data_IF_630829729761
#
_entry.id   IF_630829729761
#
_cell.length_a   1.000
_cell.length_b   1.000
_cell.length_c   1.000
_cell.angle_alpha   90.00
_cell.angle_beta   90.00
_cell.angle_gamma   90.00
#
_symmetry.space_group_name_H-M   'P 1'
#
loop_
_entity.id
_entity.type
_entity.pdbx_description
1 polymer ?
#
# COMPACT_ATOMS: atom_id res chain seq x y z
N UNK A 1 2.11 6.95 -4.15
CA UNK A 1 1.74 6.11 -3.42
C UNK A 1 2.38 5.21 -2.41
N UNK A 2 3.64 4.25 -3.56
CA UNK A 2 4.47 3.67 -3.63
C UNK A 2 5.49 3.73 -2.10
N UNK A 3 5.83 5.18 -2.30
CA UNK A 3 6.89 5.76 -1.91
C UNK A 3 6.19 5.86 0.17
N UNK A 4 4.89 6.32 -0.38
CA UNK A 4 4.46 6.54 1.29
C UNK A 4 4.10 5.49 2.23
N UNK A 5 3.79 3.99 1.58
CA UNK A 5 3.61 2.97 2.21
C UNK A 5 5.05 2.49 2.47
N UNK A 6 5.53 2.71 1.69
CA UNK A 6 7.63 1.74 1.92
C UNK A 6 7.89 3.00 3.04
N UNK A 7 7.71 3.92 3.22
CA UNK A 7 8.23 5.19 4.63
C UNK A 7 7.81 4.21 5.63
N UNK A 8 6.43 4.50 5.68
CA UNK A 8 5.41 3.64 7.00
C UNK A 8 5.67 2.57 7.18
N UNK A 9 5.71 1.46 6.23
CA UNK A 9 6.25 0.39 6.22
C UNK A 9 7.22 -0.31 6.92
N UNK A 10 8.64 0.62 6.31
CA UNK A 10 9.94 0.49 6.89
C UNK A 10 10.16 1.39 8.17
N UNK A 11 9.23 2.56 9.03
CA UNK A 11 9.35 2.70 10.15
C UNK A 11 8.28 1.94 10.95
N UNK A 12 7.37 1.34 10.47
CA UNK A 12 7.01 -0.06 11.46
C UNK A 12 8.39 -1.16 11.31
N UNK A 13 9.48 -2.02 10.48
CA UNK A 13 10.38 -2.60 11.00
C UNK A 13 11.21 -2.55 11.74
N UNK A 14 11.68 -0.75 11.23
CA UNK A 14 12.99 -0.33 12.49
C UNK A 14 11.77 -0.17 14.13
N UNK A 15 10.81 0.30 14.50
CA UNK A 15 10.23 -0.06 15.32
C UNK A 15 10.00 -1.14 16.24
N UNK A 16 9.34 -2.51 15.23
CA UNK A 16 9.64 -3.19 15.87
C UNK A 16 10.69 -4.23 16.32
N UNK A 17 11.76 -3.80 15.35
CA UNK A 17 12.96 -4.29 15.74
C UNK A 17 13.79 -4.16 16.90
N UNK A 18 13.08 -2.49 17.17
CA UNK A 18 14.07 -1.66 18.50
C UNK A 18 13.32 -1.68 19.61
N UNK A 19 11.76 -2.42 19.38
CA UNK A 19 11.07 -2.50 20.54
C UNK A 19 11.34 -3.23 21.41
N UNK A 20 12.08 -4.50 21.24
CA UNK A 20 12.66 -5.61 22.13
C UNK A 20 13.63 -5.13 23.01
N UNK A 21 14.35 -3.62 23.48
CA UNK A 21 15.50 -2.89 23.81
C UNK A 21 14.81 -1.64 24.39
N UNK A 22 14.13 -1.10 23.45
CA UNK A 22 13.44 0.21 23.78
C UNK A 22 12.15 0.41 23.69
N UNK A 23 11.71 1.18 24.86
CA UNK A 23 9.96 1.18 25.11
C UNK A 23 9.58 2.16 24.04
N UNK A 24 8.16 1.65 23.43
CA UNK A 24 7.35 2.29 22.45
C UNK A 24 7.74 4.09 22.23
N UNK A 25 7.21 4.55 23.64
CA UNK A 25 6.92 6.12 23.76
C UNK A 25 8.45 6.57 22.99
N UNK A 26 9.29 6.07 23.47
CA UNK A 26 10.45 6.55 23.55
C UNK A 26 11.18 6.49 21.78
N UNK A 27 11.03 5.39 21.30
CA UNK A 27 10.84 5.27 20.02
C UNK A 27 10.14 5.76 19.16
N UNK A 28 8.67 6.32 19.75
CA UNK A 28 7.92 7.36 19.09
C UNK A 28 8.26 8.75 18.85
N UNK A 29 9.08 9.18 19.77
CA UNK A 29 9.98 10.43 20.35
C UNK A 29 10.95 10.38 19.17
N UNK A 30 11.87 9.49 19.27
CA UNK A 30 13.29 9.34 18.72
C UNK A 30 13.16 9.45 17.02
N UNK A 31 11.45 9.03 16.58
CA UNK A 31 11.57 8.91 15.26
C UNK A 31 10.42 9.79 14.51
N UNK A 32 9.99 11.08 15.78
CA UNK A 32 9.19 12.25 15.47
C UNK A 32 7.55 11.45 14.85
N UNK A 33 7.35 10.26 15.66
CA UNK A 33 5.86 9.85 15.41
C UNK A 33 4.54 11.22 16.34
N UNK A 34 4.07 11.37 15.21
CA UNK A 34 2.97 12.48 15.68
C UNK A 34 1.93 11.68 16.58
N UNK A 35 1.44 12.38 17.58
CA UNK A 35 0.96 11.85 18.40
C UNK A 35 -0.47 10.94 18.32
N UNK A 36 -1.31 11.68 17.25
CA UNK A 36 -2.71 10.96 16.48
C UNK A 36 -2.24 9.75 16.01
N UNK A 37 -0.96 9.46 15.42
CA UNK A 37 -0.35 7.98 15.18
C UNK A 37 0.03 6.85 15.81
N UNK A 38 0.61 7.69 17.01
CA UNK A 38 1.07 6.38 17.76
C UNK A 38 0.06 5.19 18.10
N UNK A 39 -0.83 5.53 18.53
CA UNK A 39 -2.63 4.74 18.95
C UNK A 39 -2.00 3.22 17.54
N UNK A 40 -2.43 3.77 16.95
CA UNK A 40 -2.72 3.11 15.22
C UNK A 40 -1.08 1.82 14.82
N UNK A 41 -0.24 3.39 15.47
CA UNK A 41 1.22 2.22 14.91
C UNK A 41 1.55 1.04 16.08
N UNK A 42 1.05 1.66 17.02
CA UNK A 42 1.15 0.58 18.29
C UNK A 42 0.14 -0.94 18.43
N UNK A 43 -0.82 -0.24 17.85
CA UNK A 43 -1.44 -1.92 17.43
C UNK A 43 -1.44 -2.25 16.41
N UNK A 44 -0.82 -1.82 15.17
CA UNK A 44 -0.16 -2.53 14.23
C UNK A 44 1.10 -2.86 15.10
N UNK A 45 1.79 -2.57 15.59
CA UNK A 45 3.17 -3.24 16.04
C UNK A 45 3.07 -4.33 16.83
N UNK A 46 1.91 -4.41 17.50
CA UNK A 46 0.99 -5.50 18.61
C UNK A 46 0.30 -6.76 17.34
N UNK A 47 -0.02 -6.45 16.65
CA UNK A 47 -1.08 -7.55 15.37
C UNK A 47 -0.02 -8.01 14.49
N UNK A 48 1.42 -7.49 14.35
CA UNK A 48 1.91 -7.40 13.81
C UNK A 48 3.32 -8.31 13.94
N UNK A 49 3.79 -9.29 13.54
CA UNK A 49 5.14 -10.33 13.94
C UNK A 49 6.18 -9.42 12.54
N UNK A 50 7.52 -9.74 13.25
CA UNK A 50 8.59 -9.31 12.44
C UNK A 50 8.95 -10.52 10.90
N UNK A 51 8.46 -11.71 11.26
CA UNK A 51 9.08 -12.30 9.44
C UNK A 51 7.46 -11.57 8.80
N UNK A 52 6.11 -11.32 9.39
CA UNK A 52 5.14 -10.49 8.85
C UNK A 52 5.52 -9.45 7.79
N UNK A 53 6.19 -8.36 8.63
CA UNK A 53 6.72 -7.21 8.33
C UNK A 53 7.58 -7.66 7.43
N UNK A 54 9.06 -8.79 7.55
CA UNK A 54 9.78 -8.82 6.16
C UNK A 54 8.90 -8.92 4.53
N UNK A 55 8.14 -9.73 4.96
CA UNK A 55 7.18 -10.48 3.82
C UNK A 55 6.53 -9.35 3.50
N UNK A 56 6.02 -8.09 3.76
CA UNK A 56 5.58 -7.18 3.28
C UNK A 56 7.03 -6.47 3.20
N UNK A 57 7.69 -5.85 3.14
CA UNK A 57 8.56 -5.74 2.52
C UNK A 57 9.14 -5.72 0.59
N UNK A 58 9.46 -7.35 1.21
CA UNK A 58 9.66 -8.23 -0.10
C UNK A 58 8.66 -7.98 -0.94
N UNK A 59 7.34 -8.17 -1.05
CA UNK A 59 5.98 -7.72 -1.79
C UNK A 59 6.01 -6.23 -1.91
N UNK A 60 6.37 -5.31 -1.05
CA UNK A 60 6.38 -4.08 -1.76
C UNK A 60 7.41 -3.96 -2.87
N UNK A 61 9.06 -4.57 -2.86
CA UNK A 61 10.02 -4.07 -3.47
C UNK A 61 9.44 -4.68 -4.55
N UNK A 62 8.88 -6.21 -4.61
CA UNK A 62 8.75 -6.87 -6.21
C UNK A 62 7.24 -6.37 -6.78
N UNK A 63 6.90 -5.41 -6.27
CA UNK A 63 5.82 -4.82 -6.90
C UNK A 63 6.04 -3.64 -7.12
N UNK A 64 7.60 -2.76 -6.49
CA UNK A 64 7.78 -1.69 -7.07
C UNK A 64 8.62 -2.16 -8.50
N UNK A 65 9.52 -3.13 -8.12
CA UNK A 65 10.15 -3.65 -9.92
C UNK A 65 9.19 -4.04 -10.63
N UNK A 66 8.06 -4.36 -10.90
CA UNK A 66 7.03 -5.04 -11.52
C UNK A 66 6.63 -3.67 -12.20
N UNK A 67 6.05 -3.00 -11.61
CA UNK A 67 5.32 -1.49 -12.05
C UNK A 67 6.24 -0.73 -12.85
N UNK A 68 7.38 -0.69 -11.99
CA UNK A 68 8.59 0.18 -13.09
C UNK A 68 8.90 -0.68 -14.29
N UNK A 69 9.05 -2.34 -14.60
CA UNK A 69 8.75 -3.18 -16.00
C UNK A 69 8.20 -2.61 -16.79
N UNK A 70 6.54 -2.73 -15.84
CA UNK A 70 5.36 -2.49 -16.52
C UNK A 70 5.04 -1.20 -17.54
N UNK A 71 6.32 0.06 -16.62
CA UNK A 71 6.14 1.20 -16.95
C UNK A 71 6.88 1.33 -18.46
N UNK A 72 7.39 0.71 -18.82
CA UNK A 72 8.88 0.44 -19.64
C UNK A 72 8.35 -0.22 -20.80
N UNK A 73 7.76 -1.41 -20.04
CA UNK A 73 6.59 -2.02 -21.57
C UNK A 73 5.52 -1.44 -21.94
N UNK A 74 5.14 -0.34 -21.26
CA UNK A 74 3.73 0.36 -22.05
C UNK A 74 3.66 1.71 -22.83
N UNK A 75 5.29 2.32 -22.36
CA UNK A 75 5.92 3.24 -23.57
C UNK A 75 6.44 3.18 -24.60
N UNK A 76 5.92 3.03 -25.47
CA UNK A 76 6.85 3.05 -26.92
C UNK A 76 8.16 3.27 -27.06
N UNK A 77 8.94 1.97 -27.44
CA UNK A 77 10.44 2.39 -27.60
C UNK A 77 11.04 3.88 -27.88
N UNK A 78 11.29 4.96 -26.85
CA UNK A 78 12.36 5.34 -26.75
C UNK A 78 12.92 5.99 -25.89
N UNK A 79 13.80 5.49 -24.59
CA UNK A 79 14.60 5.40 -23.83
C UNK A 79 15.69 4.90 -23.62
N UNK A 80 16.52 4.63 -24.84
CA UNK A 80 18.24 3.81 -24.57
C UNK A 80 18.96 4.51 -23.69
N UNK A 81 19.28 4.22 -22.46
CA UNK A 81 20.17 4.89 -21.36
C UNK A 81 19.53 5.22 -20.22
N UNK A 82 19.36 3.83 -19.37
CA UNK A 82 19.40 3.57 -17.96
C UNK A 82 19.51 1.99 -17.58
N UNK A 83 20.10 1.23 -17.86
CA UNK A 83 19.84 -0.24 -17.43
C UNK A 83 21.71 -0.23 -16.92
N UNK A 84 21.27 0.20 -15.87
CA UNK A 84 22.67 -0.38 -14.60
C UNK A 84 22.40 -1.24 -13.70
N UNK A 85 22.50 -2.58 -14.02
CA UNK A 85 23.06 -3.34 -13.28
C UNK A 85 22.21 -3.42 -11.93
N UNK A 86 21.75 -4.19 -11.40
CA UNK A 86 22.03 -5.75 -11.11
C UNK A 86 21.18 -7.27 -10.86
N UNK A 87 21.74 -8.24 -11.38
CA UNK A 87 21.93 -9.33 -11.21
C UNK A 87 22.17 -10.09 -10.17
N UNK A 88 20.87 -11.60 -9.70
CA UNK A 88 21.83 -12.10 -8.73
C UNK A 88 20.62 -12.11 -7.23
N UNK A 89 20.16 -13.45 -6.93
CA UNK A 89 19.35 -14.31 -5.33
C UNK A 89 18.43 -14.12 -5.14
N UNK A 90 18.31 -15.06 -4.38
CA UNK A 90 17.67 -15.92 -4.56
C UNK A 90 16.33 -16.75 -3.63
N UNK A 91 15.33 -15.81 -3.93
CA UNK A 91 14.25 -15.60 -2.76
C UNK A 91 13.15 -16.59 -3.06
N UNK A 92 12.95 -17.60 -4.13
CA UNK A 92 12.37 -18.34 -4.18
C UNK A 92 11.28 -19.06 -3.54
N UNK A 93 12.08 -19.39 -2.18
CA UNK A 93 11.89 -20.68 -1.17
C UNK A 93 11.55 -19.91 -0.07
N UNK A 94 10.71 -18.78 0.15
CA UNK A 94 10.12 -18.07 1.01
C UNK A 94 8.69 -17.67 1.48
N UNK A 95 7.78 -18.08 0.60
CA UNK A 95 6.70 -17.72 1.16
C UNK A 95 5.75 -19.09 0.82
N UNK A 96 5.90 -19.69 2.38
CA UNK A 96 5.54 -20.89 3.16
C UNK A 96 4.05 -21.08 4.40
N UNK A 97 4.97 -19.67 4.75
CA UNK A 97 4.40 -19.49 6.03
C UNK A 97 3.23 -18.48 6.44
N UNK A 98 2.59 -17.80 5.56
CA UNK A 98 1.97 -17.16 6.08
C UNK A 98 0.06 -17.23 5.15
N UNK A 99 -0.55 -17.44 5.90
CA UNK A 99 -1.81 -17.37 4.95
C UNK A 99 -2.38 -16.09 5.04
N UNK A 100 -1.88 -15.46 3.57
CA UNK A 100 -2.06 -14.23 3.18
C UNK A 100 -3.97 -14.12 2.89
N UNK A 101 -4.78 -15.35 2.73
CA UNK A 101 -6.13 -14.81 2.85
C UNK A 101 -6.67 -14.30 4.13
N UNK A 102 -6.11 -14.46 5.01
CA UNK A 102 -6.59 -13.85 6.26
C UNK A 102 -6.24 -11.86 6.65
N UNK A 103 -5.58 -11.60 5.59
CA UNK A 103 -5.28 -10.42 5.27
C UNK A 103 -6.45 -9.48 5.04
N UNK A 104 -6.80 -8.01 5.32
CA UNK A 104 -7.37 -7.05 4.87
C UNK A 104 -6.91 -5.90 4.57
N UNK A 105 -7.28 -5.38 2.83
CA UNK A 105 -5.97 -4.46 2.42
C UNK A 105 -7.53 -3.31 2.54
N UNK A 106 -6.96 -2.12 2.69
CA UNK A 106 -8.11 -0.78 2.80
C UNK A 106 -7.02 -0.02 1.88
N UNK A 107 -7.79 0.63 0.84
CA UNK A 107 -7.04 1.59 -0.16
C UNK A 107 -7.55 3.33 0.03
N UNK A 108 -7.64 4.10 0.88
CA UNK A 108 -8.49 5.47 0.96
C UNK A 108 -7.50 6.14 -0.26
N UNK A 109 -8.58 7.03 -0.99
CA UNK A 109 -8.39 8.04 -1.82
C UNK A 109 -9.28 9.24 -2.11
N UNK A 110 -8.82 10.42 -2.33
CA UNK A 110 -10.15 11.14 -2.98
C UNK A 110 -10.75 10.94 -4.24
N UNK A 111 -9.92 10.40 -5.10
CA UNK A 111 -10.84 9.53 -6.48
C UNK A 111 -11.66 10.56 -7.15
N UNK A 112 -10.60 11.82 -7.58
CA UNK A 112 -11.28 12.64 -8.25
C UNK A 112 -10.60 13.28 -9.31
N UNK A 113 -10.97 12.85 -10.55
CA UNK A 113 -11.63 11.63 -10.38
C UNK A 113 -10.84 10.15 -10.15
N UNK A 114 -11.29 8.78 -10.69
CA UNK A 114 -10.37 7.43 -10.20
C UNK A 114 -10.05 7.05 -11.48
N UNK A 115 -9.19 6.55 -11.44
CA UNK A 115 -8.10 6.39 -12.84
C UNK A 115 -7.06 5.36 -12.66
N UNK A 116 -6.77 4.38 -13.95
CA UNK A 116 -5.47 3.41 -13.64
C UNK A 116 -4.56 3.64 -12.94
N UNK A 117 -3.87 4.98 -12.70
CA UNK A 117 -2.82 5.45 -11.47
C UNK A 117 -3.09 4.82 -10.23
N UNK A 118 -4.25 5.18 -9.96
CA UNK A 118 -5.09 4.71 -8.18
C UNK A 118 -5.11 3.15 -8.50
N UNK A 119 -5.60 2.33 -9.42
CA UNK A 119 -6.01 0.90 -9.57
C UNK A 119 -5.13 0.14 -9.61
N UNK A 120 -4.27 0.33 -10.69
CA UNK A 120 -3.58 -0.87 -11.17
C UNK A 120 -2.30 -1.55 -10.21
N UNK A 121 -1.81 -0.32 -9.65
CA UNK A 121 -1.13 -0.74 -8.53
C UNK A 121 -1.38 -1.42 -7.14
N UNK A 122 -2.53 -1.13 -6.97
CA UNK A 122 -2.95 -2.22 -5.78
C UNK A 122 -3.56 -3.10 -6.33
N UNK A 123 -4.42 -3.45 -7.28
CA UNK A 123 -4.52 -4.85 -8.21
C UNK A 123 -3.48 -5.35 -8.51
N UNK A 124 -2.20 -4.94 -8.88
CA UNK A 124 -0.77 -5.61 -9.46
C UNK A 124 -0.09 -6.13 -7.81
N UNK A 125 -0.45 -5.21 -6.99
CA UNK A 125 0.05 -5.48 -5.38
C UNK A 125 -0.56 -6.64 -4.78
N UNK A 126 -2.27 -6.39 -5.10
CA UNK A 126 -2.74 -7.43 -4.28
C UNK A 126 -2.71 -9.05 -4.60
N UNK A 127 -2.26 -9.26 -6.40
CA UNK A 127 -2.11 -10.02 -7.16
C UNK A 127 -1.29 -10.75 -6.72
N UNK A 128 -0.15 -10.30 -6.50
CA UNK A 128 1.26 -10.34 -6.12
C UNK A 128 1.67 -10.91 -5.05
N UNK A 129 0.47 -10.47 -3.78
CA UNK A 129 0.86 -11.01 -2.60
C UNK A 129 -0.13 -11.97 -1.57
N UNK A 130 -1.25 -12.22 -3.24
CA UNK A 130 -2.57 -13.41 -2.78
C UNK A 130 -3.58 -12.79 -2.02
N UNK A 131 -3.74 -11.89 -2.05
CA UNK A 131 -4.86 -10.63 -1.28
C UNK A 131 -6.05 -11.68 -2.20
N UNK A 132 -7.07 -11.85 -1.38
CA UNK A 132 -8.25 -12.26 -1.51
C UNK A 132 -9.16 -11.01 -2.03
N UNK A 133 -8.99 -9.44 -1.32
CA UNK A 133 -9.94 -8.89 -1.24
C UNK A 133 -8.76 -7.53 -0.85
N UNK A 134 -9.77 -6.46 -1.63
CA UNK A 134 -8.93 -4.94 -1.35
C UNK A 134 -10.65 -4.02 -1.37
N UNK A 135 -10.92 -3.34 -0.30
CA UNK A 135 -12.12 -2.33 0.01
C UNK A 135 -11.03 -1.14 -0.02
N UNK A 136 -11.52 0.00 -0.96
CA UNK A 136 -11.23 0.83 -1.66
C UNK A 136 -12.20 2.04 -0.54
N UNK A 137 -12.04 3.11 -0.23
CA UNK A 137 -12.50 3.94 0.41
C UNK A 137 -12.40 5.69 0.20
N UNK A 138 -13.80 5.92 -0.33
CA UNK A 138 -13.67 7.41 -0.89
C UNK A 138 -13.37 8.30 0.37
N UNK A 139 -12.63 8.81 0.76
CA UNK A 139 -12.28 10.11 1.82
C UNK A 139 -13.33 11.33 1.36
N UNK A 140 -13.71 11.39 2.87
CA UNK A 140 -14.36 12.81 2.83
C UNK A 140 -13.14 13.67 2.64
N UNK A 141 -13.51 15.11 2.19
CA UNK A 141 -12.79 16.48 2.17
C UNK A 141 -13.27 17.23 3.14
N UNK A 142 -12.31 17.66 4.14
CA UNK A 142 -12.76 18.63 4.93
C UNK A 142 -13.40 20.29 4.00
N UNK A 143 -14.52 21.25 5.32
CA UNK A 143 -14.84 22.36 4.40
C UNK A 143 -13.49 22.80 4.19
N UNK A 144 -12.46 23.16 4.87
CA UNK A 144 -11.12 24.35 4.90
C UNK A 144 -10.11 23.55 3.72
N UNK A 145 -10.48 22.52 3.23
CA UNK A 145 -9.72 22.65 1.57
C UNK A 145 -10.57 22.41 0.57
N UNK A 146 -9.66 23.00 -0.24
CA UNK A 146 -9.81 22.69 -1.68
C UNK A 146 -11.32 21.51 -1.75
N UNK A 147 -12.10 22.22 -2.71
CA UNK A 147 -13.14 20.87 -2.55
C UNK A 147 -13.21 20.30 -4.32
N UNK A 148 -13.07 18.97 -4.00
CA UNK A 148 -13.10 18.01 -5.58
C UNK A 148 -14.20 18.68 -6.56
N UNK A 149 -13.75 18.58 -7.77
CA UNK A 149 -14.50 18.96 -8.92
C UNK A 149 -15.95 17.97 -8.55
N UNK A 150 -15.86 16.68 -8.55
CA UNK A 150 -16.90 15.60 -8.44
C UNK A 150 -17.09 15.81 -7.01
N UNK A 151 -18.72 15.84 -6.13
CA UNK A 151 -18.70 15.56 -5.35
C UNK A 151 -18.95 14.02 -4.83
N UNK A 152 -19.48 13.81 -3.78
CA UNK A 152 -19.23 12.47 -2.71
C UNK A 152 -20.06 11.21 -3.56
N UNK A 153 -20.95 11.83 -3.83
CA UNK A 153 -21.86 10.97 -5.10
C UNK A 153 -21.27 10.46 -5.93
N UNK A 154 -20.75 11.49 -6.77
CA UNK A 154 -20.07 11.33 -7.80
C UNK A 154 -19.07 10.47 -8.07
N UNK A 155 -17.89 11.20 -7.41
CA UNK A 155 -17.00 10.30 -6.71
C UNK A 155 -17.31 8.55 -6.58
N UNK A 156 -18.25 8.37 -5.58
CA UNK A 156 -18.60 6.81 -5.20
C UNK A 156 -18.99 6.06 -6.49
N UNK A 157 -19.86 6.86 -7.49
CA UNK A 157 -20.59 6.50 -8.83
C UNK A 157 -19.53 6.18 -9.54
N UNK A 158 -18.35 7.05 -9.53
CA UNK A 158 -17.20 6.83 -10.71
C UNK A 158 -16.55 5.39 -10.03
N UNK A 159 -16.21 5.46 -8.99
CA UNK A 159 -15.49 4.57 -8.13
C UNK A 159 -16.41 2.88 -8.64
N UNK A 160 -17.73 2.88 -8.21
CA UNK A 160 -18.44 1.53 -8.78
C UNK A 160 -18.42 1.47 -10.16
N UNK A 161 -18.38 2.39 -10.90
CA UNK A 161 -18.07 1.99 -12.35
C UNK A 161 -16.75 1.53 -12.64
N UNK A 162 -16.03 2.06 -12.32
CA UNK A 162 -13.81 2.20 -12.76
C UNK A 162 -13.61 0.47 -12.12
N UNK A 163 -14.32 0.07 -11.05
CA UNK A 163 -14.00 -1.46 -10.19
C UNK A 163 -15.59 -2.89 -10.87
N UNK A 164 -15.85 -2.02 -11.84
CA UNK A 164 -17.12 -3.16 -11.60
C UNK A 164 -17.01 -4.47 -12.41
N UNK A 165 -15.67 -4.48 -13.36
CA UNK A 165 -15.03 -5.81 -13.72
C UNK A 165 -14.22 -6.44 -12.98
N UNK A 166 -13.93 -6.24 -11.40
CA UNK A 166 -12.80 -6.24 -10.91
C UNK A 166 -13.24 -7.06 -9.68
N UNK A 167 -13.18 -8.10 -9.67
CA UNK A 167 -13.62 -9.01 -8.05
C UNK A 167 -12.52 -9.07 -7.39
N UNK A 168 -11.74 -8.51 -7.67
CA UNK A 168 -10.66 -7.98 -6.21
C UNK A 168 -10.85 -7.19 -5.37
N UNK A 169 -11.32 -5.93 -5.90
CA UNK A 169 -11.92 -4.68 -5.70
C UNK A 169 -13.05 -4.61 -5.10
N UNK A 170 -13.46 -3.82 -3.63
CA UNK A 170 -15.13 -3.56 -2.98
C UNK A 170 -14.90 -2.17 -2.36
N UNK A 171 -15.57 -1.72 -3.11
CA UNK A 171 -16.41 -0.26 -2.71
C UNK A 171 -16.53 -0.43 -1.17
N UNK A 172 -15.80 0.06 0.06
CA UNK A 172 -16.58 0.43 1.06
C UNK A 172 -18.28 1.40 1.07
N UNK A 173 -18.98 0.61 1.33
CA UNK A 173 -20.80 0.90 1.35
C UNK A 173 -20.64 1.68 2.82
N UNK A 174 -20.71 2.84 2.56
CA UNK A 174 -21.43 3.84 3.96
C UNK A 174 -22.70 3.65 3.85
N UNK A 175 -22.92 2.77 5.33
CA UNK A 175 -24.17 2.79 6.30
C UNK A 175 -24.81 4.27 6.45
#
# INVERSE_FOLDING_TARGET
MLRTLQRELLLLVNLKRQSAHTPLRALFDKHRVWQNRRGMMGEALNRLSQPQLRQAVQLLTRTELTLKQITVSQCGQSWKGYLFCCAINPWRTYLSTVDMKSLQALFGGTFDPVHYGHLKPVETLANLIGLTRVTIIPNNVPPHRPQPEANSVQRKHMLELAIADKPLLLLMNAS
#
